data_IF_087439887964
#
_entry.id   IF_087439887964
#
_cell.length_a   1.000
_cell.length_b   1.000
_cell.length_c   1.000
_cell.angle_alpha   90.00
_cell.angle_beta   90.00
_cell.angle_gamma   90.00
#
_symmetry.space_group_name_H-M   'P 1'
#
loop_
_entity.id
_entity.type
_entity.pdbx_description
1 polymer ?
#
# COMPACT_ATOMS: atom_id res chain seq x y z
N UNK A 1 11.25 30.54 -30.24
CA UNK A 1 12.36 29.31 -30.35
C UNK A 1 13.11 29.43 -28.64
N UNK A 2 12.33 28.85 -28.08
CA UNK A 2 13.30 28.30 -26.87
C UNK A 2 13.56 26.73 -27.09
N UNK A 3 14.72 26.83 -26.85
CA UNK A 3 15.55 25.43 -26.91
C UNK A 3 15.24 24.36 -25.50
N UNK A 4 14.81 23.44 -25.94
CA UNK A 4 14.49 22.06 -24.58
C UNK A 4 15.33 21.18 -24.64
N UNK A 5 16.60 21.24 -23.59
CA UNK A 5 17.74 20.50 -23.19
C UNK A 5 17.10 19.28 -22.85
N UNK A 6 17.05 18.55 -23.38
CA UNK A 6 17.06 17.12 -22.80
C UNK A 6 18.00 16.38 -22.37
N UNK A 7 17.62 16.26 -20.76
CA UNK A 7 18.95 15.30 -19.72
C UNK A 7 18.15 14.00 -20.22
N UNK A 8 19.43 13.23 -21.12
CA UNK A 8 19.19 12.01 -20.87
C UNK A 8 19.59 11.71 -20.04
N UNK A 9 19.13 10.41 -18.84
CA UNK A 9 19.60 9.64 -17.82
C UNK A 9 19.94 8.76 -18.44
N UNK A 10 21.32 8.35 -17.77
CA UNK A 10 22.27 6.90 -18.54
C UNK A 10 21.34 5.62 -18.38
N UNK A 11 20.68 4.83 -18.88
CA UNK A 11 20.12 3.37 -18.32
C UNK A 11 21.45 2.48 -17.50
N UNK A 12 21.13 2.18 -16.40
CA UNK A 12 21.86 1.38 -16.05
C UNK A 12 21.51 0.18 -16.26
N UNK A 13 23.13 -0.47 -16.70
CA UNK A 13 23.11 -1.97 -17.50
C UNK A 13 22.93 -2.76 -16.65
N UNK A 14 22.18 -3.75 -17.53
CA UNK A 14 21.44 -4.96 -16.99
C UNK A 14 22.66 -6.43 -16.35
N UNK A 15 23.80 -6.11 -15.48
CA UNK A 15 24.52 -6.97 -15.38
C UNK A 15 24.82 -6.76 -13.82
N UNK A 16 23.49 -7.12 -13.26
CA UNK A 16 23.84 -7.63 -11.85
C UNK A 16 22.42 -9.04 -11.86
N UNK A 17 23.38 -10.00 -12.35
CA UNK A 17 22.48 -11.28 -12.41
C UNK A 17 23.03 -11.97 -11.28
N UNK A 18 22.13 -12.06 -10.24
CA UNK A 18 21.57 -12.81 -8.86
C UNK A 18 21.76 -14.24 -9.11
N UNK A 19 22.81 -15.18 -9.76
CA UNK A 19 23.03 -16.51 -9.62
C UNK A 19 22.79 -17.23 -8.59
N UNK A 20 21.10 -17.79 -8.37
CA UNK A 20 20.84 -18.83 -6.88
C UNK A 20 21.43 -19.90 -7.34
N UNK A 21 22.54 -20.00 -6.45
CA UNK A 21 23.22 -21.55 -6.49
C UNK A 21 21.88 -22.48 -5.58
N UNK A 22 22.18 -23.67 -5.89
CA UNK A 22 21.03 -24.70 -5.05
C UNK A 22 22.17 -25.09 -3.46
N UNK A 23 21.76 -24.75 -2.53
CA UNK A 23 22.35 -25.23 -1.22
C UNK A 23 21.86 -26.48 -0.99
N UNK A 24 22.57 -27.12 -0.75
CA UNK A 24 22.23 -28.86 -0.41
C UNK A 24 21.83 -28.64 1.35
N UNK A 25 20.54 -29.64 1.58
CA UNK A 25 20.41 -30.03 2.76
C UNK A 25 21.56 -30.46 3.83
N UNK A 26 21.72 -29.51 4.91
CA UNK A 26 22.75 -29.77 6.15
C UNK A 26 21.89 -30.28 7.13
N UNK A 27 21.91 -30.97 7.87
CA UNK A 27 21.11 -31.54 8.95
C UNK A 27 22.28 -31.34 10.40
N UNK A 28 21.58 -30.41 11.64
CA UNK A 28 21.82 -29.91 12.34
C UNK A 28 21.83 -30.88 13.17
N UNK A 29 22.94 -31.61 13.45
CA UNK A 29 23.04 -32.55 15.01
C UNK A 29 23.28 -31.64 16.19
N UNK A 30 22.71 -31.62 17.19
CA UNK A 30 22.98 -30.91 18.69
C UNK A 30 24.03 -31.40 19.63
N UNK A 31 24.70 -30.40 19.94
CA UNK A 31 25.85 -30.42 20.95
C UNK A 31 25.44 -29.68 21.73
N UNK A 32 25.72 -29.87 22.85
CA UNK A 32 25.16 -29.69 24.56
C UNK A 32 26.61 -28.90 24.55
N UNK A 33 26.03 -27.73 25.21
CA UNK A 33 27.56 -26.75 25.61
C UNK A 33 28.10 -27.46 27.38
N UNK A 34 29.07 -27.11 27.27
CA UNK A 34 29.61 -27.19 28.80
C UNK A 34 29.72 -25.90 29.70
N UNK A 35 28.76 -25.90 30.82
CA UNK A 35 28.80 -25.03 31.81
C UNK A 35 30.54 -24.18 32.22
N UNK A 36 30.34 -22.93 32.07
CA UNK A 36 32.06 -22.40 32.97
C UNK A 36 31.27 -21.61 33.95
N UNK A 37 32.23 -22.16 35.06
CA UNK A 37 31.91 -21.05 36.37
C UNK A 37 32.19 -19.46 35.85
N UNK A 38 31.57 -18.64 37.13
CA UNK A 38 31.30 -17.34 37.45
C UNK A 38 32.62 -16.87 38.28
N UNK A 39 34.03 -16.07 38.01
CA UNK A 39 34.26 -15.09 38.50
C UNK A 39 33.78 -13.70 38.47
N UNK A 40 34.04 -13.33 39.78
CA UNK A 40 33.43 -11.36 39.50
C UNK A 40 35.22 -10.87 39.26
N UNK A 41 34.72 -10.03 38.17
CA UNK A 41 35.68 -9.12 38.40
C UNK A 41 35.52 -7.48 37.66
N UNK A 42 36.01 -7.01 38.42
CA UNK A 42 35.53 -5.65 39.09
C UNK A 42 34.81 -3.94 37.82
N UNK A 43 33.92 -3.60 38.16
CA UNK A 43 33.54 -2.20 37.74
C UNK A 43 34.45 -1.19 36.41
N UNK A 44 34.18 -1.66 35.46
CA UNK A 44 34.68 -0.84 34.90
C UNK A 44 33.56 0.08 33.63
N UNK A 45 32.85 0.95 33.35
CA UNK A 45 31.81 1.28 32.80
C UNK A 45 32.61 1.83 31.37
N UNK A 46 32.62 0.51 30.60
CA UNK A 46 32.90 0.49 29.32
C UNK A 46 31.95 1.67 28.15
N UNK A 47 32.49 2.97 28.53
CA UNK A 47 31.50 3.24 27.36
C UNK A 47 31.46 2.65 26.23
N UNK A 48 30.09 2.26 25.86
CA UNK A 48 29.64 1.44 24.78
C UNK A 48 30.24 2.50 23.23
N UNK A 49 31.12 2.19 22.50
CA UNK A 49 31.09 3.31 21.71
C UNK A 49 30.02 3.11 20.58
N UNK A 50 28.51 3.38 20.50
CA UNK A 50 27.45 3.80 19.71
C UNK A 50 27.90 3.21 18.32
N UNK A 51 27.41 2.00 17.97
CA UNK A 51 27.31 1.71 17.03
C UNK A 51 26.87 2.97 16.02
N UNK A 52 27.42 3.32 15.23
CA UNK A 52 26.61 4.12 14.19
C UNK A 52 25.63 4.13 13.56
N UNK A 53 25.86 2.66 12.95
CA UNK A 53 24.84 1.82 12.02
C UNK A 53 23.60 1.62 12.95
N UNK A 54 23.35 1.31 14.26
CA UNK A 54 22.60 1.38 15.27
C UNK A 54 22.05 2.24 15.55
N UNK A 55 22.59 3.73 15.54
CA UNK A 55 21.68 4.84 16.13
C UNK A 55 21.00 5.36 14.22
N UNK A 56 21.66 4.92 13.44
CA UNK A 56 21.15 5.64 12.33
C UNK A 56 19.96 4.58 12.22
N UNK A 57 19.52 3.40 12.12
CA UNK A 57 18.78 2.57 12.37
C UNK A 57 17.48 2.75 13.25
N UNK A 58 18.08 3.37 14.44
CA UNK A 58 17.04 3.75 15.17
C UNK A 58 16.19 5.22 14.56
N UNK A 59 16.81 5.81 14.17
CA UNK A 59 16.12 7.28 13.79
C UNK A 59 15.65 6.88 12.35
N UNK A 60 15.96 6.17 11.69
CA UNK A 60 15.27 5.41 10.69
C UNK A 60 13.73 4.83 11.06
N UNK A 61 13.79 3.76 12.34
CA UNK A 61 12.43 3.39 12.71
C UNK A 61 11.76 4.49 13.32
N UNK A 62 11.97 5.41 14.19
CA UNK A 62 11.40 6.35 14.62
C UNK A 62 10.05 6.61 13.37
N UNK A 63 10.96 6.94 12.07
CA UNK A 63 10.32 7.85 11.04
C UNK A 63 9.34 6.78 10.57
N UNK A 64 9.50 5.41 10.27
CA UNK A 64 8.73 4.22 9.70
C UNK A 64 7.49 4.14 10.69
N UNK A 65 7.88 4.67 12.24
CA UNK A 65 6.73 4.18 12.89
C UNK A 65 5.58 5.05 13.04
N UNK A 66 5.54 5.92 12.77
CA UNK A 66 5.09 7.43 12.32
C UNK A 66 4.11 6.93 11.80
N UNK A 67 4.70 6.15 10.86
CA UNK A 67 4.07 6.00 9.64
C UNK A 67 2.82 4.74 9.38
N UNK A 68 2.80 4.24 10.74
CA UNK A 68 2.01 2.97 11.18
C UNK A 68 0.77 2.93 12.31
N UNK A 69 -0.11 1.82 12.14
CA UNK A 69 -1.10 2.36 13.28
C UNK A 69 -0.81 1.12 14.15
N UNK A 70 -0.33 1.29 15.31
CA UNK A 70 -0.53 0.36 16.68
C UNK A 70 -1.07 -0.08 17.36
N UNK A 71 -1.90 -1.23 17.76
CA UNK A 71 -2.89 -1.47 17.80
C UNK A 71 -2.41 -1.95 19.35
N UNK A 72 -1.17 -2.30 19.37
CA UNK A 72 -0.55 -3.02 20.96
C UNK A 72 1.08 -2.46 20.37
N UNK A 73 1.02 -1.58 22.05
CA UNK A 73 2.69 -1.03 22.07
C UNK A 73 3.25 -1.92 23.43
N UNK A 74 4.76 -2.00 23.85
CA UNK A 74 5.27 -2.10 25.01
C UNK A 74 4.39 -1.49 26.33
N UNK A 75 5.33 -1.58 27.16
CA UNK A 75 4.69 -1.05 28.36
C UNK A 75 5.00 0.61 28.32
N UNK A 76 6.10 0.96 27.62
CA UNK A 76 6.75 1.77 27.28
C UNK A 76 6.00 2.99 26.14
N UNK A 77 5.09 2.32 25.30
CA UNK A 77 4.54 3.11 24.38
C UNK A 77 5.05 2.71 22.90
N UNK A 78 5.75 2.23 23.06
CA UNK A 78 6.48 1.69 21.88
C UNK A 78 5.90 0.36 20.73
N UNK A 79 6.48 0.63 19.72
CA UNK A 79 5.78 -0.38 18.76
C UNK A 79 6.64 -1.81 18.98
N UNK A 80 5.77 -3.07 18.82
CA UNK A 80 6.44 -4.46 19.13
C UNK A 80 7.56 -4.63 18.32
N UNK A 81 6.71 -3.97 17.20
CA UNK A 81 8.01 -4.57 16.02
C UNK A 81 9.19 -3.83 15.72
N UNK A 82 9.41 -3.08 16.59
CA UNK A 82 11.00 -2.59 16.40
C UNK A 82 11.82 -3.60 16.55
N UNK A 83 11.70 -4.57 17.77
CA UNK A 83 12.74 -5.67 18.07
C UNK A 83 12.79 -6.17 16.40
N UNK A 84 12.06 -6.28 15.59
CA UNK A 84 12.01 -7.39 14.59
C UNK A 84 12.52 -6.58 13.34
N UNK A 85 12.83 -5.21 12.96
CA UNK A 85 12.67 -4.20 12.14
C UNK A 85 14.16 -3.59 12.19
N UNK A 86 14.65 -3.31 13.20
CA UNK A 86 15.91 -2.63 13.62
C UNK A 86 17.05 -3.19 13.07
N UNK A 87 17.04 -4.50 13.28
CA UNK A 87 18.15 -5.31 13.10
C UNK A 87 18.59 -4.99 11.43
N UNK A 88 17.11 -5.36 10.65
CA UNK A 88 17.52 -5.45 9.22
C UNK A 88 17.51 -3.59 8.78
N UNK A 89 17.13 -3.16 9.39
CA UNK A 89 17.41 -1.66 9.35
C UNK A 89 18.75 -1.33 9.01
N UNK A 90 19.56 -1.93 10.06
CA UNK A 90 21.54 -1.49 10.90
C UNK A 90 21.88 -2.41 9.79
N UNK A 91 21.33 -3.63 9.28
CA UNK A 91 21.70 -3.74 7.99
C UNK A 91 21.77 -3.62 7.05
N UNK A 92 21.28 -3.15 6.22
CA UNK A 92 21.21 -1.88 5.10
C UNK A 92 22.00 -0.62 5.47
N UNK A 93 22.33 -0.13 6.47
CA UNK A 93 22.94 1.24 6.64
C UNK A 93 24.07 0.71 6.84
N UNK A 94 24.72 -0.09 7.71
CA UNK A 94 26.09 -0.76 7.28
C UNK A 94 26.70 -0.78 6.05
N UNK A 95 25.46 -1.44 5.08
CA UNK A 95 25.87 -2.00 3.80
C UNK A 95 26.20 -0.50 2.81
N UNK A 96 25.32 0.42 3.92
CA UNK A 96 25.12 1.96 2.98
C UNK A 96 24.06 1.75 1.87
N UNK A 97 23.21 0.87 1.91
CA UNK A 97 21.98 0.42 0.75
C UNK A 97 20.55 1.25 1.03
N UNK A 98 19.79 1.87 -0.19
CA UNK A 98 18.38 2.08 0.29
C UNK A 98 17.98 0.86 1.00
N UNK A 99 17.00 1.33 1.91
CA UNK A 99 15.97 0.27 2.90
C UNK A 99 14.75 0.05 2.06
N UNK A 100 14.76 -1.71 1.87
CA UNK A 100 13.91 -2.07 0.88
C UNK A 100 12.65 -2.42 1.83
N UNK A 101 11.81 -1.91 1.10
CA UNK A 101 10.04 -1.99 2.05
C UNK A 101 9.26 -2.80 0.98
N UNK A 102 8.49 -3.82 1.30
CA UNK A 102 7.75 -4.29 0.44
C UNK A 102 6.17 -4.31 1.33
N UNK A 103 5.48 -4.27 0.35
CA UNK A 103 3.79 -3.48 0.31
C UNK A 103 3.11 -4.27 -0.16
N UNK A 104 2.06 -5.82 -0.05
CA UNK A 104 1.24 -6.17 -0.71
C UNK A 104 0.19 -5.18 -0.68
N UNK A 105 -0.39 -5.03 -1.27
CA UNK A 105 -1.33 -3.56 -1.92
C UNK A 105 -2.17 -3.48 -2.90
N UNK A 106 -3.11 -2.82 -3.35
CA UNK A 106 -3.44 -2.47 -4.61
C UNK A 106 -4.25 -3.88 -5.32
N UNK A 107 -4.86 -4.85 -5.41
CA UNK A 107 -5.24 -5.38 -5.86
C UNK A 107 -5.94 -5.05 -7.14
N UNK A 108 -7.04 -4.21 -6.41
CA UNK A 108 -8.07 -3.81 -8.18
C UNK A 108 -9.24 -3.14 -7.28
N UNK A 109 -10.13 -2.71 -7.68
CA UNK A 109 -11.32 -1.83 -7.36
C UNK A 109 -12.32 -2.86 -6.88
N UNK A 110 -13.23 -2.97 -5.46
CA UNK A 110 -14.32 -3.63 -5.34
C UNK A 110 -15.36 -3.42 -6.37
N UNK A 111 -15.97 -4.97 -6.73
CA UNK A 111 -17.09 -5.12 -7.51
C UNK A 111 -18.33 -4.30 -7.61
N UNK A 112 -18.49 -4.07 -6.00
CA UNK A 112 -19.58 -2.71 -5.71
C UNK A 112 -19.34 -1.73 -5.83
N UNK A 113 -19.45 -1.44 -7.72
CA UNK A 113 -19.69 0.06 -8.15
C UNK A 113 -20.58 0.84 -7.72
N UNK A 114 -21.87 0.34 -6.91
CA UNK A 114 -22.71 1.09 -6.68
C UNK A 114 -23.18 1.64 -5.08
N UNK A 115 -22.67 0.87 -4.76
CA UNK A 115 -22.08 1.83 -2.59
C UNK A 115 -21.18 1.60 -2.45
N UNK A 116 -20.24 1.14 -2.84
CA UNK A 116 -18.48 0.64 -2.10
C UNK A 116 -17.91 1.87 -2.78
N UNK A 117 -17.50 1.40 -4.14
CA UNK A 117 -16.48 2.39 -5.07
C UNK A 117 -16.84 3.53 -6.27
N UNK A 118 -15.97 3.96 -6.36
CA UNK A 118 -16.67 5.06 -7.28
C UNK A 118 -16.79 4.67 -9.10
N UNK A 119 -15.50 3.47 -9.39
CA UNK A 119 -15.58 3.05 -10.41
C UNK A 119 -14.54 1.71 -10.46
N UNK A 120 -14.32 1.38 -11.43
CA UNK A 120 -12.52 -0.02 -11.49
C UNK A 120 -11.53 0.25 -11.88
N UNK A 121 -11.29 1.90 -11.72
CA UNK A 121 -10.02 2.48 -12.07
C UNK A 121 -9.63 2.68 -10.62
N UNK A 122 -8.01 3.52 -10.37
CA UNK A 122 -7.51 4.51 -9.62
C UNK A 122 -8.07 5.37 -9.36
N UNK A 123 -8.87 6.03 -8.38
CA UNK A 123 -9.33 7.22 -8.20
C UNK A 123 -7.84 8.22 -7.24
N UNK A 124 -8.86 9.05 -6.30
CA UNK A 124 -7.78 10.28 -5.91
C UNK A 124 -7.76 9.06 -4.23
N UNK A 125 -7.92 8.49 -3.87
CA UNK A 125 -7.97 6.81 -2.73
C UNK A 125 -6.01 6.64 -3.58
N UNK A 126 -6.32 5.99 -4.47
CA UNK A 126 -4.90 5.45 -4.52
C UNK A 126 -3.58 6.48 -4.74
N UNK A 127 -3.78 7.85 -5.23
CA UNK A 127 -2.85 8.97 -5.71
C UNK A 127 -2.70 9.10 -4.40
N UNK A 128 -3.25 9.22 -3.15
CA UNK A 128 -3.14 9.76 -1.74
C UNK A 128 -2.23 8.67 -1.21
N UNK A 129 -2.86 6.83 -1.82
CA UNK A 129 -1.85 6.19 -1.09
C UNK A 129 -0.16 6.09 -1.44
N UNK A 130 -0.43 6.36 -2.67
CA UNK A 130 0.96 6.38 -3.07
C UNK A 130 1.67 7.53 -2.94
N UNK A 131 1.08 8.62 -3.18
CA UNK A 131 1.81 9.73 -2.30
C UNK A 131 2.32 9.81 -1.32
N UNK A 132 1.83 9.06 0.24
CA UNK A 132 1.74 9.02 1.29
C UNK A 132 3.09 7.62 1.69
N UNK A 133 3.29 7.02 0.48
CA UNK A 133 4.54 6.06 0.46
C UNK A 133 5.94 6.73 -0.02
N UNK A 134 5.56 7.81 -0.72
CA UNK A 134 6.62 8.76 -1.57
C UNK A 134 7.16 9.25 -0.32
N UNK A 135 6.10 9.81 0.66
CA UNK A 135 6.39 10.66 1.59
C UNK A 135 6.81 9.93 2.85
N UNK A 136 7.40 8.52 2.82
CA UNK A 136 7.90 7.57 4.22
C UNK A 136 8.87 7.72 3.46
N UNK A 137 9.07 7.63 2.17
CA UNK A 137 10.36 7.86 1.67
C UNK A 137 11.93 8.55 1.38
N UNK A 138 10.39 10.04 1.36
CA UNK A 138 10.99 11.27 1.56
C UNK A 138 11.78 11.42 2.80
N UNK A 139 11.06 11.67 3.92
CA UNK A 139 11.51 11.54 5.05
C UNK A 139 13.02 10.63 5.75
N UNK A 140 12.79 9.49 5.34
CA UNK A 140 13.75 8.38 5.48
C UNK A 140 15.32 8.95 4.72
N UNK A 141 15.00 9.54 3.47
CA UNK A 141 15.94 9.77 2.93
C UNK A 141 16.58 11.37 3.55
N UNK A 142 15.75 12.26 3.72
CA UNK A 142 15.97 13.33 4.94
C UNK A 142 17.20 12.94 5.58
N UNK A 143 17.11 11.88 6.21
CA UNK A 143 17.85 11.46 7.27
C UNK A 143 18.86 10.29 7.02
N UNK A 144 18.61 9.69 6.03
CA UNK A 144 19.68 8.63 5.71
C UNK A 144 19.75 8.72 3.61
N UNK A 145 20.94 9.40 3.40
CA UNK A 145 21.32 9.57 1.89
C UNK A 145 20.97 8.89 0.74
N UNK A 146 20.64 6.74 0.82
CA UNK A 146 20.55 6.39 0.33
C UNK A 146 19.19 5.98 0.31
N UNK A 147 18.53 6.52 1.47
CA UNK A 147 16.41 6.44 1.49
C UNK A 147 16.41 5.30 1.87
N UNK A 148 15.16 4.91 0.87
CA UNK A 148 13.86 4.19 1.03
C UNK A 148 13.45 3.54 -0.32
N UNK A 149 13.06 2.35 -0.57
CA UNK A 149 12.53 2.27 -1.98
C UNK A 149 11.07 1.42 -1.21
N UNK A 150 10.14 1.40 -1.90
CA UNK A 150 8.92 0.70 -1.84
C UNK A 150 8.46 -0.11 -2.83
N UNK A 151 8.48 -0.95 -2.63
CA UNK A 151 7.87 -2.48 -3.57
C UNK A 151 6.10 -2.88 -3.63
N UNK A 152 5.91 -2.17 -3.96
CA UNK A 152 4.36 -2.79 -4.39
C UNK A 152 4.27 -3.84 -5.05
N UNK A 153 3.42 -5.16 -4.25
CA UNK A 153 3.33 -6.65 -4.80
C UNK A 153 1.98 -6.56 -4.73
N UNK A 154 1.45 -6.13 -6.04
CA UNK A 154 0.25 -6.20 -6.29
C UNK A 154 -0.53 -7.76 -6.12
N UNK A 155 -1.79 -7.83 -5.52
CA UNK A 155 -1.72 -8.93 -5.07
C UNK A 155 -3.47 -9.67 -5.91
N UNK A 156 -4.12 -8.80 -6.66
CA UNK A 156 -5.50 -8.90 -7.63
C UNK A 156 -5.00 -10.36 -7.89
N UNK A 157 -4.10 -10.88 -8.90
CA UNK A 157 -4.63 -12.15 -9.41
C UNK A 157 -4.78 -13.20 -8.34
N UNK A 158 -4.12 -12.81 -7.11
CA UNK A 158 -4.16 -14.04 -6.06
C UNK A 158 -6.05 -14.07 -5.60
N UNK A 159 -6.31 -12.77 -5.74
CA UNK A 159 -8.38 -13.20 -5.22
C UNK A 159 -9.29 -12.87 -6.44
N UNK A 160 -9.13 -12.47 -7.44
CA UNK A 160 -9.78 -11.64 -8.51
C UNK A 160 -11.19 -12.68 -9.02
N UNK A 161 -10.73 -13.98 -8.77
CA UNK A 161 -11.43 -15.34 -9.50
C UNK A 161 -12.60 -15.13 -8.98
N UNK A 162 -11.99 -15.41 -7.13
CA UNK A 162 -12.96 -15.78 -6.15
C UNK A 162 -13.67 -14.46 -5.80
N UNK A 163 -13.38 -13.41 -6.08
CA UNK A 163 -14.48 -12.27 -6.23
C UNK A 163 -15.48 -12.27 -7.25
N UNK A 164 -14.68 -12.55 -8.47
CA UNK A 164 -15.95 -12.10 -9.59
C UNK A 164 -15.20 -11.12 -10.64
N UNK A 165 -14.50 -10.45 -10.94
CA UNK A 165 -13.85 -9.58 -11.23
C UNK A 165 -12.67 -10.20 -11.99
N UNK A 166 -12.98 -9.89 -13.42
CA UNK A 166 -12.31 -10.67 -14.88
C UNK A 166 -10.47 -10.12 -14.58
N UNK A 167 -9.59 -10.78 -14.97
CA UNK A 167 -7.71 -10.84 -15.03
C UNK A 167 -7.69 -9.31 -16.18
N UNK A 168 -8.59 -9.18 -16.87
CA UNK A 168 -8.39 -7.89 -17.94
C UNK A 168 -8.63 -6.99 -16.98
N UNK A 169 -9.77 -6.46 -16.06
CA UNK A 169 -9.81 -5.56 -14.74
C UNK A 169 -8.80 -5.70 -13.81
N UNK A 170 -8.27 -6.09 -13.88
CA UNK A 170 -7.04 -6.43 -12.41
C UNK A 170 -5.97 -5.77 -13.99
N UNK A 171 -5.31 -5.97 -14.79
CA UNK A 171 -4.40 -5.57 -15.46
C UNK A 171 -4.73 -4.03 -15.40
N UNK A 172 -6.40 -3.56 -15.86
CA UNK A 172 -6.23 -1.97 -16.15
C UNK A 172 -6.17 -1.37 -15.02
N UNK A 173 -6.58 -1.82 -13.85
CA UNK A 173 -6.36 -1.08 -12.41
C UNK A 173 -4.81 -0.86 -12.09
N UNK A 174 -3.92 -1.95 -12.23
CA UNK A 174 -2.85 -2.33 -11.83
C UNK A 174 -1.73 -1.21 -13.06
N UNK A 175 -2.28 -1.23 -14.11
CA UNK A 175 -1.62 -0.44 -15.50
C UNK A 175 -1.79 1.16 -14.82
N UNK A 176 -2.86 1.47 -14.78
CA UNK A 176 -2.99 2.60 -14.52
C UNK A 176 -2.64 3.20 -13.36
N UNK A 177 -2.43 2.09 -12.03
CA UNK A 177 -1.37 2.44 -10.71
C UNK A 177 -0.06 2.90 -11.13
N UNK A 178 0.02 2.05 -11.89
CA UNK A 178 2.24 2.24 -12.53
C UNK A 178 2.36 3.51 -13.57
N UNK A 179 1.01 4.06 -14.15
CA UNK A 179 1.28 5.12 -15.08
C UNK A 179 0.84 6.48 -14.11
N UNK A 180 0.09 6.20 -13.00
CA UNK A 180 0.20 7.46 -11.83
C UNK A 180 2.08 7.70 -11.32
N UNK A 181 2.44 6.55 -10.80
CA UNK A 181 3.69 6.97 -10.21
C UNK A 181 4.67 7.06 -11.49
N UNK A 182 4.23 6.54 -12.52
CA UNK A 182 5.09 7.44 -13.49
C UNK A 182 4.57 9.02 -14.29
N UNK A 183 3.79 9.68 -13.79
CA UNK A 183 3.41 11.10 -14.59
C UNK A 183 3.93 11.80 -13.18
N UNK A 184 3.48 11.18 -11.70
CA UNK A 184 4.05 11.96 -11.04
C UNK A 184 5.74 12.28 -10.23
N UNK A 185 6.53 11.04 -10.95
CA UNK A 185 7.52 11.43 -10.80
C UNK A 185 8.34 10.30 -9.71
N UNK A 186 7.18 9.33 -9.06
CA UNK A 186 7.47 8.63 -7.93
C UNK A 186 8.60 7.34 -8.26
N UNK A 187 10.10 7.78 -7.91
CA UNK A 187 10.92 6.96 -8.49
C UNK A 187 11.64 6.16 -7.30
N UNK A 188 10.69 6.09 -6.23
CA UNK A 188 11.16 5.06 -4.85
C UNK A 188 10.14 4.34 -5.03
N UNK A 189 9.20 4.62 -5.46
CA UNK A 189 7.81 3.11 -6.00
C UNK A 189 8.31 2.38 -6.98
N UNK A 190 7.91 0.95 -6.92
CA UNK A 190 8.46 -0.15 -7.71
C UNK A 190 7.15 -0.65 -7.40
N UNK A 191 7.25 -1.31 -8.75
CA UNK A 191 5.88 -2.72 -9.18
C UNK A 191 6.17 -3.98 -9.26
N UNK A 192 5.49 -4.95 -8.66
CA UNK A 192 6.02 -6.39 -8.53
C UNK A 192 4.62 -6.92 -9.15
N UNK A 193 4.56 -7.86 -10.32
CA UNK A 193 3.00 -8.77 -10.38
C UNK A 193 3.81 -9.73 -9.68
N UNK A 194 2.67 -10.60 -9.72
CA UNK A 194 3.39 -12.04 -9.04
C UNK A 194 3.89 -12.74 -10.44
N UNK A 195 3.29 -12.77 -11.58
CA UNK A 195 4.09 -13.86 -12.37
C UNK A 195 5.45 -13.09 -12.60
N UNK A 196 5.69 -11.86 -12.05
CA UNK A 196 7.35 -11.67 -12.35
C UNK A 196 8.26 -12.55 -11.11
N UNK A 197 7.66 -12.24 -9.58
CA UNK A 197 8.03 -13.02 -8.71
C UNK A 197 7.73 -14.31 -8.97
N UNK A 198 7.47 -15.24 -9.89
CA UNK A 198 7.39 -16.46 -10.38
C UNK A 198 8.39 -17.05 -11.14
N UNK A 199 8.74 -16.04 -11.60
CA UNK A 199 9.64 -16.10 -13.17
C UNK A 199 9.27 -16.83 -14.37
N UNK A 200 7.99 -16.53 -14.24
CA UNK A 200 7.14 -16.37 -15.33
C UNK A 200 6.58 -15.45 -16.78
N UNK A 201 7.83 -14.35 -15.97
CA UNK A 201 7.63 -12.56 -16.99
C UNK A 201 8.67 -12.26 -16.73
N UNK A 202 9.33 -11.95 -17.69
CA UNK A 202 10.77 -11.03 -16.55
C UNK A 202 10.21 -9.51 -17.65
N UNK A 203 9.61 -9.41 -18.14
CA UNK A 203 9.61 -8.07 -18.72
C UNK A 203 9.08 -6.97 -17.61
N UNK A 204 9.55 -5.54 -17.54
CA UNK A 204 8.93 -4.70 -17.01
C UNK A 204 7.59 -3.96 -17.86
N UNK A 205 7.53 -4.11 -18.66
CA UNK A 205 6.12 -4.17 -19.14
C UNK A 205 5.46 -5.23 -19.49
N UNK A 206 4.23 -5.55 -19.52
CA UNK A 206 3.16 -6.37 -19.93
C UNK A 206 2.07 -6.65 -20.60
N UNK A 207 1.83 -6.56 -22.00
CA UNK A 207 0.51 -6.88 -22.81
C UNK A 207 -0.90 -7.11 -22.29
N UNK A 208 -1.96 -6.53 -22.13
CA UNK A 208 -3.41 -6.95 -21.41
C UNK A 208 -3.61 -8.58 -21.68
N UNK A 209 -3.08 -8.84 -23.01
CA UNK A 209 -3.09 -10.52 -23.69
C UNK A 209 -2.38 -11.14 -22.85
N UNK A 210 -0.87 -11.15 -22.80
CA UNK A 210 -0.39 -12.33 -22.13
C UNK A 210 -0.45 -12.04 -20.69
N UNK A 211 -0.79 -10.92 -20.16
CA UNK A 211 -0.98 -10.56 -18.79
C UNK A 211 -2.09 -11.81 -18.52
N UNK A 212 -3.90 -11.36 -18.84
CA UNK A 212 -4.71 -12.87 -18.73
C UNK A 212 -4.35 -14.11 -18.88
N UNK A 213 -3.65 -14.72 -20.22
CA UNK A 213 -2.76 -15.68 -20.44
C UNK A 213 -2.29 -16.38 -19.24
N UNK A 214 -0.97 -15.12 -18.49
CA UNK A 214 -0.48 -16.00 -17.43
C UNK A 214 -0.93 -15.77 -15.96
N UNK A 215 -2.09 -15.12 -15.95
CA UNK A 215 -2.86 -14.78 -14.56
C UNK A 215 -3.42 -16.62 -13.89
N UNK A 216 -3.62 -17.37 -14.93
CA UNK A 216 -4.21 -18.63 -13.74
C UNK A 216 -3.17 -19.17 -13.82
N UNK A 217 -1.61 -19.27 -14.39
CA UNK A 217 -0.48 -20.28 -14.27
C UNK A 217 -0.22 -19.70 -13.25
N UNK A 218 0.09 -17.94 -13.39
CA UNK A 218 0.69 -17.51 -11.28
C UNK A 218 -0.32 -18.11 -10.67
N UNK A 219 -1.54 -18.24 -10.22
CA UNK A 219 -2.22 -18.84 -9.51
C UNK A 219 -1.71 -20.07 -9.07
N UNK A 220 -1.51 -21.02 -9.95
CA UNK A 220 -1.17 -22.20 -9.95
C UNK A 220 -0.03 -23.01 -9.34
N UNK A 221 0.48 -21.38 -9.71
CA UNK A 221 2.19 -21.82 -9.88
C UNK A 221 2.50 -21.27 -8.21
N UNK A 222 1.94 -20.41 -7.77
CA UNK A 222 2.19 -19.76 -6.46
C UNK A 222 1.77 -21.17 -5.58
N UNK A 223 0.72 -21.93 -5.50
CA UNK A 223 -0.45 -22.91 -4.72
C UNK A 223 0.84 -23.83 -5.12
N UNK A 224 1.45 -24.05 -6.00
CA UNK A 224 2.44 -25.64 -6.17
C UNK A 224 3.80 -25.18 -5.88
N UNK A 225 4.24 -23.74 -5.57
CA UNK A 225 5.92 -23.23 -4.35
C UNK A 225 5.34 -23.18 -3.30
N UNK A 226 4.36 -22.93 -3.18
CA UNK A 226 3.78 -21.97 -1.81
C UNK A 226 2.54 -22.64 -0.54
N UNK A 227 2.31 -23.71 -1.46
CA UNK A 227 1.11 -24.15 -0.77
C UNK A 227 1.38 -25.03 0.15
N UNK A 228 0.73 -25.39 1.20
CA UNK A 228 0.68 -26.36 1.87
C UNK A 228 0.05 -27.96 1.91
N UNK A 229 0.76 -28.96 1.65
CA UNK A 229 -0.17 -30.27 1.24
C UNK A 229 -0.88 -30.59 2.92
N UNK A 230 -2.54 -30.78 2.66
CA UNK A 230 -2.78 -31.07 3.98
C UNK A 230 -3.43 -29.57 4.51
N UNK A 231 -2.93 -28.55 3.83
CA UNK A 231 -3.74 -27.36 4.71
C UNK A 231 -5.21 -27.12 5.46
N UNK A 232 -4.78 -27.37 6.77
CA UNK A 232 -6.81 -27.18 7.16
C UNK A 232 -6.74 -25.44 7.71
N UNK A 233 -7.81 -25.05 6.66
CA UNK A 233 -7.63 -23.61 6.91
C UNK A 233 -8.97 -23.58 8.81
N UNK A 234 -9.06 -24.27 8.69
CA UNK A 234 -9.84 -24.27 10.14
C UNK A 234 -9.07 -24.26 11.40
N UNK A 235 -8.27 -25.59 11.13
CA UNK A 235 -7.45 -25.48 12.38
C UNK A 235 -6.45 -24.62 12.08
N UNK A 236 -6.32 -24.09 10.97
CA UNK A 236 -4.99 -22.87 11.10
C UNK A 236 -5.67 -21.58 11.58
N UNK A 237 -6.58 -21.40 11.74
CA UNK A 237 -7.53 -20.01 12.14
C UNK A 237 -7.76 -20.36 13.11
N UNK A 238 -7.71 -21.17 14.06
CA UNK A 238 -8.13 -21.04 15.57
C UNK A 238 -6.71 -21.01 16.42
N UNK A 239 -5.50 -21.36 15.88
CA UNK A 239 -4.04 -21.45 16.50
C UNK A 239 -3.13 -20.20 15.91
N UNK A 240 -3.67 -19.23 14.95
CA UNK A 240 -3.54 -17.65 14.52
C UNK A 240 -4.14 -16.41 14.68
N UNK A 241 -3.74 -15.85 15.55
CA UNK A 241 -4.74 -14.35 16.03
C UNK A 241 -4.78 -13.69 14.91
N UNK A 242 -3.76 -13.20 14.20
CA UNK A 242 -3.55 -12.59 12.89
C UNK A 242 -4.32 -12.59 12.22
N UNK A 243 -4.64 -14.03 11.20
CA UNK A 243 -4.92 -14.51 9.98
C UNK A 243 -6.53 -14.65 10.68
N UNK A 244 -6.66 -15.12 12.21
CA UNK A 244 -8.24 -14.83 12.44
C UNK A 244 -8.69 -13.73 12.52
N UNK A 245 -8.21 -12.77 13.19
CA UNK A 245 -8.52 -11.15 12.69
C UNK A 245 -8.61 -11.13 11.00
N UNK A 246 -7.89 -11.58 10.56
CA UNK A 246 -8.06 -11.23 9.06
C UNK A 246 -9.22 -12.39 8.03
N UNK A 247 -9.66 -13.07 8.61
CA UNK A 247 -10.66 -13.87 8.42
C UNK A 247 -12.00 -12.94 8.61
N UNK A 248 -12.11 -12.62 10.03
CA UNK A 248 -12.74 -12.32 10.14
C UNK A 248 -13.80 -10.55 9.90
N UNK A 249 -12.47 -10.33 9.34
CA UNK A 249 -12.15 -9.17 8.53
C UNK A 249 -13.03 -9.40 7.05
N UNK A 250 -12.21 -10.35 6.64
CA UNK A 250 -13.27 -10.92 4.92
C UNK A 250 -14.62 -11.17 5.34
N UNK A 251 -15.28 -12.20 6.32
CA UNK A 251 -16.15 -12.57 6.59
C UNK A 251 -17.52 -11.43 6.99
N UNK A 252 -16.74 -10.25 7.17
CA UNK A 252 -17.51 -8.66 7.42
C UNK A 252 -17.87 -8.14 6.01
N UNK A 253 -16.51 -7.83 5.58
CA UNK A 253 -16.53 -7.02 4.41
C UNK A 253 -16.83 -7.32 3.04
N UNK A 254 -16.41 -8.80 2.75
CA UNK A 254 -17.16 -9.17 1.54
C UNK A 254 -18.71 -9.28 1.54
N UNK A 255 -19.32 -9.31 2.47
CA UNK A 255 -20.80 -9.10 2.59
C UNK A 255 -21.48 -7.68 1.88
N UNK A 256 -20.54 -7.02 1.93
CA UNK A 256 -20.67 -5.59 0.93
C UNK A 256 -19.77 -6.12 -0.70
N UNK A 257 -18.52 -6.72 -0.54
CA UNK A 257 -17.96 -6.18 -1.85
C UNK A 257 -18.89 -7.12 -2.66
N UNK A 258 -19.70 -8.12 -2.15
CA UNK A 258 -20.06 -9.10 -3.34
C UNK A 258 -21.46 -9.50 -3.38
N UNK A 259 -21.91 -8.07 -2.94
CA UNK A 259 -23.64 -7.94 -3.05
C UNK A 259 -23.80 -7.56 -4.69
N UNK A 260 -23.14 -7.77 -5.04
CA UNK A 260 -23.52 -7.30 -6.69
C UNK A 260 -22.56 -7.68 -7.82
N UNK A 261 -21.31 -9.13 -7.16
CA UNK A 261 -20.76 -9.55 -7.77
C UNK A 261 -21.55 -10.79 -8.30
N UNK A 262 -20.88 -11.41 -9.84
CA UNK A 262 -21.18 -12.80 -10.12
C UNK A 262 -20.91 -14.01 -9.69
N UNK A 263 -20.37 -13.72 -8.64
CA UNK A 263 -20.08 -15.22 -8.11
C UNK A 263 -20.79 -15.13 -6.97
N UNK A 264 -21.97 -14.70 -6.45
CA UNK A 264 -23.03 -14.68 -5.72
C UNK A 264 -24.16 -14.65 -6.40
N UNK A 265 -24.18 -14.47 -7.66
CA UNK A 265 -25.99 -13.95 -8.31
C UNK A 265 -26.85 -15.43 -7.89
N UNK A 266 -26.01 -16.71 -7.88
CA UNK A 266 -26.46 -17.99 -8.09
C UNK A 266 -27.51 -18.11 -6.47
N UNK A 267 -27.22 -16.94 -5.62
CA UNK A 267 -26.99 -17.23 -4.02
C UNK A 267 -28.79 -17.08 -4.00
N UNK A 268 -30.09 -18.07 -3.56
CA UNK A 268 -31.00 -18.08 -3.88
C UNK A 268 -31.88 -17.32 -2.41
N UNK A 269 -30.87 -17.24 -1.58
CA UNK A 269 -31.08 -16.24 -0.53
C UNK A 269 -30.49 -16.05 0.24
N UNK A 270 -30.57 -15.26 1.54
CA UNK A 270 -29.76 -15.00 2.72
C UNK A 270 -28.51 -15.84 3.47
N UNK A 271 -29.10 -17.08 3.46
CA UNK A 271 -28.32 -18.36 3.97
C UNK A 271 -27.27 -18.54 2.96
N UNK A 272 -27.87 -18.98 1.82
CA UNK A 272 -26.95 -19.47 1.42
C UNK A 272 -25.57 -18.13 1.03
N UNK A 273 -26.23 -17.21 0.41
CA UNK A 273 -24.79 -15.95 0.50
C UNK A 273 -24.19 -16.14 1.42
N UNK A 274 -24.51 -15.94 2.38
CA UNK A 274 -23.64 -16.25 4.26
C UNK A 274 -22.66 -17.56 4.01
N UNK A 275 -23.14 -18.39 3.65
CA UNK A 275 -22.36 -19.55 3.70
C UNK A 275 -21.41 -19.50 1.90
N UNK A 276 -21.89 -18.97 1.67
CA UNK A 276 -21.07 -18.51 0.21
C UNK A 276 -19.67 -17.77 0.53
N UNK A 277 -20.12 -16.33 1.53
CA UNK A 277 -19.18 -15.29 1.54
C UNK A 277 -18.12 -15.98 2.44
N UNK A 278 -18.51 -16.92 3.33
CA UNK A 278 -17.50 -17.44 4.55
C UNK A 278 -16.17 -18.59 3.79
N UNK A 279 -17.28 -18.92 2.20
CA UNK A 279 -16.42 -20.30 2.32
C UNK A 279 -14.99 -19.51 0.83
N UNK A 280 -16.11 -18.33 0.42
CA UNK A 280 -14.72 -17.05 -0.18
C UNK A 280 -13.77 -16.66 0.73
N UNK A 281 -14.00 -16.38 1.83
CA UNK A 281 -13.56 -16.05 2.73
C UNK A 281 -11.83 -16.52 3.00
N UNK A 282 -12.39 -18.50 3.25
CA UNK A 282 -11.60 -19.30 3.39
C UNK A 282 -10.70 -19.62 2.70
N UNK A 283 -10.94 -19.75 1.08
CA UNK A 283 -9.94 -19.23 0.48
C UNK A 283 -9.17 -17.96 0.22
N UNK A 284 -9.59 -17.22 0.12
CA UNK A 284 -8.79 -15.89 0.67
C UNK A 284 -7.73 -16.22 1.71
N UNK A 285 -8.02 -16.72 2.58
CA UNK A 285 -7.25 -17.21 3.46
C UNK A 285 -5.60 -17.81 3.12
N UNK A 286 -6.76 -19.32 2.61
CA UNK A 286 -5.38 -20.09 1.96
C UNK A 286 -4.36 -19.53 0.87
N UNK A 287 -5.13 -18.73 0.23
CA UNK A 287 -4.47 -17.61 -0.70
C UNK A 287 -3.45 -17.02 -0.46
N UNK A 288 -3.62 -16.49 0.67
CA UNK A 288 -3.64 -15.02 1.32
C UNK A 288 -1.62 -15.80 2.30
N UNK A 289 -2.21 -16.89 2.50
CA UNK A 289 -1.19 -17.94 2.95
C UNK A 289 0.15 -18.19 2.46
N UNK A 290 -0.23 -18.62 1.40
CA UNK A 290 0.40 -18.95 0.37
C UNK A 290 1.13 -17.44 -0.69
N UNK A 291 0.63 -16.42 -0.91
CA UNK A 291 1.15 -15.38 -1.15
C UNK A 291 2.21 -14.45 -0.48
N UNK A 292 1.77 -14.69 1.07
CA UNK A 292 2.55 -13.56 1.86
C UNK A 292 3.72 -15.04 2.07
N UNK A 293 4.23 -16.00 1.95
CA UNK A 293 5.20 -17.35 1.91
C UNK A 293 5.87 -16.65 0.84
N UNK A 294 5.45 -16.29 -0.56
CA UNK A 294 6.09 -16.08 -1.79
C UNK A 294 6.75 -14.77 -1.51
N UNK A 295 6.10 -13.76 -1.10
CA UNK A 295 6.96 -12.28 -0.33
C UNK A 295 7.88 -12.57 0.21
N UNK A 296 7.56 -13.49 1.26
CA UNK A 296 8.77 -14.06 2.25
C UNK A 296 9.80 -14.78 1.92
N UNK A 297 10.04 -15.43 0.42
CA UNK A 297 11.20 -15.37 0.10
C UNK A 297 11.80 -14.62 -0.93
N UNK A 298 11.14 -13.96 -1.55
CA UNK A 298 11.42 -12.91 -2.53
C UNK A 298 12.11 -11.59 -1.88
N UNK A 299 11.71 -11.22 -0.99
CA UNK A 299 11.76 -9.99 0.35
C UNK A 299 12.00 -10.40 1.67
N UNK A 300 13.11 -11.44 1.72
CA UNK A 300 13.73 -12.28 2.66
C UNK A 300 13.54 -10.66 3.90
N UNK A 301 15.10 -9.67 3.69
CA UNK A 301 15.63 -9.02 4.13
C UNK A 301 14.79 -7.45 4.21
N UNK A 302 13.51 -7.50 3.43
CA UNK A 302 13.27 -6.09 3.57
C UNK A 302 11.90 -5.75 4.82
N UNK A 303 11.28 -4.56 5.13
CA UNK A 303 10.46 -3.93 6.22
C UNK A 303 8.90 -4.27 5.62
N UNK A 304 8.16 -5.01 6.39
CA UNK A 304 7.01 -5.60 5.70
C UNK A 304 6.25 -4.75 6.04
N UNK A 305 5.67 -3.49 5.13
CA UNK A 305 4.29 -3.37 5.57
C UNK A 305 2.97 -4.14 4.84
N UNK A 306 1.39 -3.05 5.89
CA UNK A 306 0.77 -3.83 5.75
C UNK A 306 -0.13 -3.24 5.61
N UNK A 307 -1.94 -3.11 4.78
CA UNK A 307 -2.84 -2.49 4.89
C UNK A 307 -3.80 -3.25 6.00
N UNK A 308 -3.55 -4.15 7.00
CA UNK A 308 -4.21 -4.86 7.75
C UNK A 308 -3.98 -4.50 9.06
N UNK A 309 -4.98 -4.24 10.26
CA UNK A 309 -4.46 -4.25 11.14
C UNK A 309 -3.59 -5.85 11.36
N UNK A 310 -2.90 -5.19 12.84
CA UNK A 310 -2.08 -6.82 13.04
C UNK A 310 -1.37 -6.43 14.49
N UNK A 311 -0.87 -7.36 15.54
CA UNK A 311 -0.17 -7.29 16.06
C UNK A 311 0.99 -6.02 15.98
N UNK A 312 1.29 -5.86 14.86
CA UNK A 312 3.27 -5.17 14.37
C UNK A 312 4.41 -6.01 14.66
N UNK A 313 4.04 -7.10 15.11
CA UNK A 313 5.81 -7.67 15.10
C UNK A 313 6.31 -8.63 13.94
N UNK A 314 5.49 -8.85 13.05
CA UNK A 314 6.20 -9.39 11.62
C UNK A 314 5.30 -8.39 11.00
N UNK A 315 4.67 -7.19 10.96
CA UNK A 315 4.46 -6.30 9.61
C UNK A 315 4.54 -5.14 10.36
N UNK A 316 4.62 -4.12 9.86
CA UNK A 316 3.86 -2.45 10.04
C UNK A 316 2.77 -2.43 9.13
N UNK A 317 1.52 -2.34 10.09
CA UNK A 317 0.19 -1.91 9.93
C UNK A 317 0.20 -0.26 9.60
N UNK A 318 0.02 -0.17 8.04
CA UNK A 318 0.34 1.13 7.50
C UNK A 318 -0.90 1.64 6.82
N UNK A 319 -1.99 2.59 6.98
CA UNK A 319 -3.35 3.15 6.87
C UNK A 319 -2.08 3.75 5.25
N UNK A 320 -3.22 3.91 4.33
CA UNK A 320 -2.70 5.00 3.17
C UNK A 320 -3.62 6.20 3.35
N UNK A 321 -4.64 6.28 3.58
CA UNK A 321 -5.31 7.39 3.92
C UNK A 321 -5.57 7.76 5.75
N UNK A 322 -5.08 7.92 6.23
CA UNK A 322 -5.23 8.41 7.73
C UNK A 322 -6.37 8.45 8.42
N UNK A 323 -7.33 8.07 9.34
CA UNK A 323 -8.13 8.68 9.72
C UNK A 323 -8.18 8.76 11.31
N UNK A 324 -8.59 9.67 12.08
CA UNK A 324 -8.25 10.30 13.20
C UNK A 324 -8.71 9.17 14.11
N UNK A 325 -10.57 8.65 14.08
CA UNK A 325 -10.54 7.68 15.15
C UNK A 325 -10.56 6.53 14.62
N UNK A 326 -10.19 5.78 13.68
CA UNK A 326 -10.37 4.34 13.14
C UNK A 326 -9.32 4.43 11.78
N UNK A 327 -8.88 2.47 11.59
CA UNK A 327 -7.80 2.31 11.13
C UNK A 327 -8.33 2.52 9.28
N UNK A 328 -7.60 3.36 8.55
CA UNK A 328 -8.34 3.60 7.59
C UNK A 328 -8.92 2.20 6.62
N UNK A 329 -9.84 2.66 5.78
CA UNK A 329 -10.29 1.97 4.71
C UNK A 329 -8.93 2.02 3.26
N UNK A 330 -9.01 0.86 2.88
CA UNK A 330 -8.12 0.78 1.85
C UNK A 330 -8.91 1.54 0.17
N UNK A 331 -8.39 2.37 -0.03
CA UNK A 331 -8.74 2.80 -1.22
C UNK A 331 -9.40 2.19 -2.35
N UNK A 332 -9.43 0.86 -2.21
CA UNK A 332 -9.97 -0.09 -3.62
C UNK A 332 -11.52 -0.52 -2.30
N UNK A 333 -11.45 -0.49 -1.53
CA UNK A 333 -12.73 -0.67 -0.66
C UNK A 333 -13.78 0.62 -0.16
N UNK A 334 -12.94 2.02 -0.56
CA UNK A 334 -14.20 3.17 -0.37
C UNK A 334 -14.17 3.83 -1.37
N UNK A 335 -14.85 5.06 -1.10
CA UNK A 335 -14.32 6.24 -2.14
C UNK A 335 -13.55 7.41 -1.10
N UNK A 336 -13.06 8.47 -1.51
CA UNK A 336 -12.21 9.82 -0.86
C UNK A 336 -13.63 10.62 -0.26
N UNK A 337 -13.65 11.34 0.21
CA UNK A 337 -13.91 12.83 0.39
C UNK A 337 -13.20 13.81 0.79
N UNK A 338 -13.25 14.96 0.38
CA UNK A 338 -12.28 15.63 0.58
C UNK A 338 -13.06 17.11 1.20
N UNK A 339 -12.98 17.11 2.85
CA UNK A 339 -13.30 18.56 3.39
C UNK A 339 -13.17 20.17 2.96
N UNK A 340 -13.97 21.14 3.68
CA UNK A 340 -13.31 22.58 2.89
C UNK A 340 -12.04 22.74 3.32
N UNK A 341 -11.49 22.36 4.88
CA UNK A 341 -10.09 22.20 5.20
C UNK A 341 -8.83 21.45 4.77
N UNK A 342 -9.45 20.82 3.64
CA UNK A 342 -8.49 19.95 2.72
C UNK A 342 -8.14 18.57 3.54
N UNK A 343 -9.26 17.74 4.45
CA UNK A 343 -8.98 16.98 5.54
C UNK A 343 -9.55 15.60 4.05
N UNK A 344 -8.86 14.48 4.33
CA UNK A 344 -9.48 13.52 3.61
C UNK A 344 -10.26 12.41 4.29
N UNK A 345 -11.58 12.09 4.18
CA UNK A 345 -12.24 11.26 4.82
C UNK A 345 -12.36 9.75 4.02
N UNK A 346 -12.25 8.82 4.09
CA UNK A 346 -12.78 7.27 3.68
C UNK A 346 -14.41 6.87 3.78
N UNK A 347 -15.08 6.66 3.06
CA UNK A 347 -16.38 5.89 2.98
C UNK A 347 -16.52 4.94 2.28
N UNK A 348 -17.36 4.61 2.02
CA UNK A 348 -18.48 3.84 1.13
C UNK A 348 -19.19 5.13 0.18
N UNK A 349 -18.80 4.73 -0.50
CA UNK A 349 -18.96 5.90 -1.98
C UNK A 349 -20.89 6.36 -1.37
N UNK A 350 -22.46 5.70 -1.09
CA UNK A 350 -23.50 5.66 -0.51
C UNK A 350 -23.27 6.60 0.46
N UNK A 351 -22.48 6.14 1.04
CA UNK A 351 -22.53 7.71 2.54
C UNK A 351 -21.96 9.01 2.14
N UNK A 352 -21.09 8.63 0.73
CA UNK A 352 -20.70 10.42 0.41
C UNK A 352 -21.67 10.82 -0.70
N UNK A 353 -22.36 9.92 -1.03
CA UNK A 353 -23.20 10.62 -2.33
C UNK A 353 -24.36 11.48 -1.71
N UNK A 354 -24.79 11.56 -0.55
CA UNK A 354 -25.84 12.13 -0.35
C UNK A 354 -25.26 13.52 0.46
N UNK A 355 -23.95 13.34 0.77
CA UNK A 355 -23.58 15.29 1.79
C UNK A 355 -22.27 15.32 0.55
N UNK A 356 -22.29 15.32 -0.30
CA UNK A 356 -20.80 16.06 -0.89
C UNK A 356 -20.89 15.69 -2.89
N UNK A 357 -20.54 16.91 -3.12
CA UNK A 357 -20.43 16.89 -4.25
C UNK A 357 -19.50 15.85 -4.92
N UNK A 358 -19.97 14.98 -6.23
CA UNK A 358 -18.88 14.52 -7.02
C UNK A 358 -18.32 15.17 -7.93
N UNK A 359 -17.15 14.78 -7.89
CA UNK A 359 -15.62 15.60 -8.57
C UNK A 359 -15.45 14.53 -9.47
N UNK A 360 -15.54 14.68 -10.86
CA UNK A 360 -15.17 14.21 -12.32
C UNK A 360 -13.44 14.64 -12.51
N UNK A 361 -12.97 13.56 -12.78
CA UNK A 361 -11.47 13.87 -13.83
C UNK A 361 -12.00 12.74 -15.19
N UNK A 362 -11.07 13.71 -16.40
CA UNK A 362 -11.44 13.11 -17.45
C UNK A 362 -12.67 12.74 -17.86
N UNK A 363 -14.18 12.69 -17.25
CA UNK A 363 -15.54 12.16 -17.54
C UNK A 363 -15.24 10.84 -16.59
N UNK A 364 -14.92 10.46 -15.79
CA UNK A 364 -14.72 9.79 -14.60
C UNK A 364 -14.52 10.42 -13.62
N UNK A 365 -15.89 9.21 -12.68
CA UNK A 365 -15.64 9.98 -11.21
C UNK A 365 -14.21 9.91 -10.26
N UNK A 366 -13.89 11.08 -9.70
CA UNK A 366 -12.66 11.10 -9.12
C UNK A 366 -12.77 11.19 -7.51
N UNK A 367 -13.36 11.96 -6.83
CA UNK A 367 -13.66 12.05 -5.16
C UNK A 367 -14.74 12.70 -5.26
N UNK A 368 -14.95 12.77 -3.89
CA UNK A 368 -16.03 13.96 -3.55
C UNK A 368 -15.65 14.87 -2.90
N UNK A 369 -15.97 16.13 -2.88
CA UNK A 369 -15.70 17.30 -2.21
C UNK A 369 -17.03 17.47 -1.49
N UNK A 370 -16.86 18.70 -0.05
CA UNK A 370 -17.46 18.69 0.73
C UNK A 370 -18.12 20.17 -0.13
N UNK A 371 -19.44 20.59 -0.26
CA UNK A 371 -20.11 21.43 -0.69
C UNK A 371 -20.21 22.80 -0.25
N UNK A 372 -19.37 23.86 -0.88
CA UNK A 372 -19.08 25.11 -0.61
C UNK A 372 -18.89 25.97 -1.19
N UNK A 373 -19.60 27.50 -0.84
CA UNK A 373 -19.17 28.72 -1.71
C UNK A 373 -17.77 29.17 -2.07
N UNK A 374 -16.23 28.50 -1.39
CA UNK A 374 -15.57 28.91 -1.46
C UNK A 374 -14.71 27.88 -2.83
N UNK A 375 -15.57 27.37 -3.00
CA UNK A 375 -15.37 26.29 -4.95
C UNK A 375 -16.06 27.18 -5.78
N UNK A 376 -16.70 27.84 -5.55
CA UNK A 376 -17.46 28.35 -6.88
C UNK A 376 -17.27 29.55 -7.08
N UNK A 377 -16.43 29.48 -8.20
CA UNK A 377 -15.51 30.62 -9.11
C UNK A 377 -16.36 31.28 -10.33
N UNK A 378 -15.88 32.47 -10.28
CA UNK A 378 -16.59 33.11 -11.53
C UNK A 378 -15.37 32.63 -12.65
N UNK A 379 -14.31 32.49 -12.50
CA UNK A 379 -13.09 31.90 -13.21
C UNK A 379 -13.10 30.67 -13.34
N UNK A 380 -12.84 29.81 -14.47
CA UNK A 380 -12.57 28.61 -15.00
C UNK A 380 -11.75 27.99 -13.94
N UNK A 381 -11.40 27.65 -12.87
CA UNK A 381 -10.45 26.98 -12.21
C UNK A 381 -11.02 25.09 -12.15
N UNK A 382 -9.69 24.51 -11.82
CA UNK A 382 -8.98 23.58 -11.47
C UNK A 382 -8.95 23.39 -9.93
N UNK A 383 -9.62 22.81 -9.32
CA UNK A 383 -9.06 22.58 -7.87
C UNK A 383 -8.69 21.08 -7.61
N UNK A 384 -6.71 20.78 -7.64
CA UNK A 384 -6.13 19.46 -7.16
C UNK A 384 -6.03 19.17 -5.97
N UNK A 385 -6.63 18.35 -5.17
CA UNK A 385 -6.35 17.88 -3.96
C UNK A 385 -4.97 17.13 -3.57
N UNK A 386 -4.15 17.13 -3.19
CA UNK A 386 -2.43 16.39 -3.01
C UNK A 386 -2.82 15.99 -1.15
N UNK A 387 -1.84 14.79 -1.48
CA UNK A 387 -1.58 14.22 -0.32
C UNK A 387 -0.63 15.29 0.57
N UNK A 388 -1.20 15.27 2.28
CA UNK A 388 -1.10 16.49 3.04
C UNK A 388 -1.48 17.92 3.46
N UNK A 389 -2.99 17.58 2.30
CA UNK A 389 -4.04 19.06 2.71
C UNK A 389 -3.64 20.00 1.69
N UNK A 390 -2.05 19.89 0.68
CA UNK A 390 -1.98 20.86 -0.26
C UNK A 390 -2.84 21.12 -1.57
N UNK A 391 -3.72 22.14 -1.51
CA UNK A 391 -4.60 22.60 -2.63
C UNK A 391 -4.08 23.42 -3.86
N UNK A 392 -4.17 22.74 -4.77
CA UNK A 392 -3.40 23.78 -6.17
C UNK A 392 -4.47 23.75 -6.76
N UNK A 393 -5.06 24.90 -6.82
CA UNK A 393 -5.95 26.04 -7.85
C UNK A 393 -5.75 26.59 -9.10
N UNK A 394 -5.64 25.94 -10.06
CA UNK A 394 -5.55 25.86 -11.58
C UNK A 394 -6.33 26.44 -12.66
N UNK A 395 -5.81 28.08 -13.27
CA UNK A 395 -6.81 28.47 -13.95
C UNK A 395 -6.87 27.71 -15.36
N UNK A 396 -8.18 27.50 -16.20
CA UNK A 396 -7.80 26.43 -17.09
C UNK A 396 -7.27 27.47 -18.40
N UNK A 397 -6.84 27.14 -19.17
CA UNK A 397 -6.40 27.97 -20.61
C UNK A 397 -7.51 28.33 -21.32
N UNK A 398 -6.81 30.11 -21.34
CA UNK A 398 -7.90 31.14 -22.13
C UNK A 398 -9.26 31.73 -21.09
N UNK A 399 -8.97 31.52 -20.01
CA UNK A 399 -9.70 32.18 -18.86
C UNK A 399 -9.33 33.49 -18.37
N UNK A 400 -10.15 34.51 -18.15
CA UNK A 400 -10.25 35.81 -17.99
C UNK A 400 -9.31 36.11 -16.01
N UNK A 401 -8.61 36.96 -15.73
CA UNK A 401 -7.95 36.86 -14.38
C UNK A 401 -9.21 36.86 -13.55
N UNK A 402 -9.07 35.78 -12.34
CA UNK A 402 -9.55 35.42 -11.32
C UNK A 402 -10.63 37.02 -10.56
N UNK A 403 -12.12 37.52 -10.13
CA UNK A 403 -13.02 38.22 -10.04
C UNK A 403 -11.89 38.86 -8.38
N UNK A 404 -11.96 39.95 -7.83
CA UNK A 404 -11.93 40.22 -6.22
C UNK A 404 -12.62 39.31 -5.29
N UNK A 405 -13.40 38.73 -5.81
CA UNK A 405 -14.62 37.94 -4.78
C UNK A 405 -13.89 36.41 -5.52
N UNK A 406 -13.14 35.85 -6.14
CA UNK A 406 -12.47 34.54 -6.31
C UNK A 406 -11.07 34.37 -5.67
N UNK A 407 -10.74 35.92 -5.36
CA UNK A 407 -9.64 35.99 -4.54
C UNK A 407 -9.42 35.87 -3.18
N UNK A 408 -10.64 36.71 -2.76
CA UNK A 408 -11.02 36.75 -1.50
C UNK A 408 -11.39 34.79 -1.06
N UNK A 409 -12.03 34.39 -2.27
CA UNK A 409 -12.59 32.72 -1.36
C UNK A 409 -10.93 32.09 -1.78
N UNK A 410 -10.04 32.32 -2.92
CA UNK A 410 -8.57 31.89 -2.35
C UNK A 410 -7.79 32.18 -1.49
N UNK A 411 -7.96 33.40 -0.67
CA UNK A 411 -7.09 33.73 0.84
C UNK A 411 -8.27 33.08 2.08
N UNK A 412 -9.48 32.74 1.59
CA UNK A 412 -9.83 31.96 2.79
C UNK A 412 -9.48 30.54 2.78
N UNK A 413 -9.60 29.82 1.87
CA UNK A 413 -9.01 28.52 1.28
C UNK A 413 -7.35 28.26 1.73
N UNK A 414 -6.75 29.75 1.67
CA UNK A 414 -5.06 29.10 2.35
C UNK A 414 -5.32 29.42 3.33
N UNK A 415 -6.23 29.68 4.48
CA UNK A 415 -6.40 30.17 5.54
C UNK A 415 -6.79 28.32 6.37
N UNK A 416 -7.61 27.74 5.43
CA UNK A 416 -7.87 26.48 5.82
C UNK A 416 -7.43 25.22 5.83
N UNK A 417 -6.42 25.04 4.71
CA UNK A 417 -5.68 24.22 4.04
C UNK A 417 -3.66 24.47 5.00
N UNK A 418 -3.26 23.18 4.75
CA UNK A 418 -2.16 23.34 5.25
C UNK A 418 -1.17 24.09 4.17
N UNK A 419 -1.55 23.95 3.05
CA UNK A 419 -0.77 24.60 1.95
C UNK A 419 -1.58 25.01 0.61
N UNK A 420 -1.60 26.60 -0.04
CA UNK A 420 -2.56 26.30 -1.10
C UNK A 420 -1.74 27.10 -2.32
N UNK A 421 -1.30 26.68 -3.31
CA UNK A 421 -0.49 27.21 -4.76
C UNK A 421 -1.61 27.75 -5.84
N UNK A 422 -1.86 28.92 -5.92
CA UNK A 422 -2.48 29.24 -7.47
C UNK A 422 -1.46 29.73 -8.75
N UNK A 423 -1.97 28.52 -9.51
CA UNK A 423 -1.29 28.54 -11.01
C UNK A 423 -2.18 29.04 -12.05
N UNK A 424 -1.80 30.34 -12.46
CA UNK A 424 -2.20 30.87 -13.76
C UNK A 424 -0.94 30.17 -14.79
N UNK A 425 -1.63 29.37 -16.30
CA UNK A 425 -1.06 29.11 -17.01
C UNK A 425 -0.22 30.20 -17.90
#
# INVERSE_FOLDING_TARGET
>A
MLATAIVEVPLLNASDRIVLTPKSRVFVLSRTVPVVSVEDDTTGTSLESVNPARSKAEEIINIVETYGSHERTTAAGEWLGRASFTPRVETHVAANRAIPMVLPAFPMKSNNRMDKVLGALPDLGEELGLARLVNLCRDIKAVYAPGAIVVIVTDGICYNDLTGIPDEEVWDYGNRLRKIAVEKGYACIQFHRIMNMLDLYSGAQISKDEYVKLANMSRNEIHRRCGRPGFDVDKFLKSDEDYLRTYNGYDKFMKVDLKFSPVTKDCAGPKQYKKRIKSIAKKMIVRGVEYAELVRQIYPDSLRLSIHPSSGQTKLSCPLIPQKDSFSMSPWHCSVAVLVDGKFITAHKSSHRQKFDLIEKSGQPYFFRESSPLFEWDAMVDFEHFYGQNLVVRVQKNWEEPSDSDLDKLALLAIQHRSVTFMSD
#
